data_IF_752417205925
#
_entry.id   IF_752417205925
#
_cell.length_a   1.000
_cell.length_b   1.000
_cell.length_c   1.000
_cell.angle_alpha   90.00
_cell.angle_beta   90.00
_cell.angle_gamma   90.00
#
_symmetry.space_group_name_H-M   'P 1'
#
loop_
_entity.id
_entity.type
_entity.pdbx_description
1 polymer ?
#
# COMPACT_ATOMS: atom_id res chain seq x y z
N UNK A 1 5.58 6.32 -44.42
CA UNK A 1 4.77 5.32 -43.58
C UNK A 1 4.21 6.44 -42.20
N UNK A 2 2.42 5.64 -42.32
CA UNK A 2 1.95 6.33 -41.74
C UNK A 2 1.92 5.64 -40.25
N UNK A 3 2.04 6.57 -39.10
CA UNK A 3 2.11 5.97 -38.24
C UNK A 3 1.16 5.22 -37.00
N UNK A 4 0.64 4.12 -36.74
CA UNK A 4 -0.27 3.27 -36.55
C UNK A 4 -1.61 3.83 -35.88
N UNK A 5 -2.42 4.31 -35.91
CA UNK A 5 -3.39 5.06 -35.13
C UNK A 5 -3.89 4.39 -34.03
N UNK A 6 -4.60 5.01 -33.07
CA UNK A 6 -4.85 4.56 -31.53
C UNK A 6 -5.97 3.40 -32.20
N UNK A 7 -6.62 3.44 -33.23
CA UNK A 7 -7.80 3.09 -33.39
C UNK A 7 -7.61 1.36 -34.17
N UNK A 8 -6.23 0.90 -34.14
CA UNK A 8 -5.75 -0.46 -34.71
C UNK A 8 -5.95 -1.66 -33.57
N UNK A 9 -5.95 -0.96 -32.06
CA UNK A 9 -5.71 -2.44 -31.34
C UNK A 9 -6.92 -2.50 -30.63
N UNK A 10 -7.55 -3.60 -30.64
CA UNK A 10 -9.11 -3.73 -30.24
C UNK A 10 -8.69 -5.01 -28.41
N UNK A 11 -10.01 -4.75 -27.98
CA UNK A 11 -10.00 -5.71 -26.75
C UNK A 11 -9.27 -6.97 -26.42
N UNK A 12 -9.69 -7.76 -27.84
CA UNK A 12 -9.12 -9.34 -27.95
C UNK A 12 -7.72 -9.38 -28.07
N UNK A 13 -7.33 -8.76 -28.79
CA UNK A 13 -5.45 -7.70 -29.46
C UNK A 13 -5.01 -7.89 -27.61
N UNK A 14 -5.63 -7.22 -26.43
CA UNK A 14 -5.12 -7.07 -25.68
C UNK A 14 -4.93 -7.87 -24.49
N UNK A 15 -6.37 -8.44 -24.32
CA UNK A 15 -6.69 -9.73 -23.83
C UNK A 15 -5.78 -10.86 -24.62
N UNK A 16 -5.59 -11.01 -25.31
CA UNK A 16 -4.49 -12.09 -26.17
C UNK A 16 -3.00 -11.89 -25.20
N UNK A 17 -2.17 -10.50 -25.31
CA UNK A 17 -0.77 -10.31 -24.69
C UNK A 17 -1.29 -10.21 -23.02
N UNK A 18 -2.39 -10.55 -22.60
CA UNK A 18 -2.39 -10.85 -20.66
C UNK A 18 -2.29 -12.12 -20.97
N UNK A 19 -3.02 -12.89 -21.45
CA UNK A 19 -3.20 -14.15 -21.66
C UNK A 19 -1.39 -15.17 -21.74
N UNK A 20 -0.90 -14.54 -22.44
CA UNK A 20 0.59 -15.08 -22.83
C UNK A 20 1.46 -14.75 -22.05
N UNK A 21 1.47 -13.29 -21.49
CA UNK A 21 2.09 -12.66 -20.52
C UNK A 21 1.70 -13.51 -18.81
N UNK A 22 0.67 -14.12 -18.32
CA UNK A 22 0.26 -14.52 -17.50
C UNK A 22 0.51 -16.22 -16.95
N UNK A 23 0.83 -17.03 -18.15
CA UNK A 23 1.42 -18.00 -18.10
C UNK A 23 2.42 -18.48 -18.84
N UNK A 24 3.44 -16.76 -19.37
CA UNK A 24 4.74 -17.23 -18.92
C UNK A 24 5.04 -18.33 -20.47
N UNK A 25 3.60 -18.93 -21.46
CA UNK A 25 4.20 -19.57 -22.61
C UNK A 25 2.94 -19.42 -23.46
N UNK A 26 3.44 -19.35 -25.03
CA UNK A 26 2.00 -19.55 -25.79
C UNK A 26 1.53 -21.47 -25.55
N UNK A 27 2.00 -22.47 -25.27
CA UNK A 27 1.16 -23.77 -25.10
C UNK A 27 0.00 -23.51 -23.69
N UNK A 28 0.82 -23.52 -22.44
CA UNK A 28 -0.38 -22.87 -21.58
C UNK A 28 -1.02 -21.73 -21.65
N UNK A 29 -0.50 -21.27 -22.04
CA UNK A 29 -1.81 -19.72 -22.36
C UNK A 29 -2.71 -20.27 -23.68
N UNK A 30 -2.60 -21.16 -24.92
CA UNK A 30 -3.33 -21.58 -25.53
C UNK A 30 -4.52 -22.73 -24.84
N UNK A 31 -3.90 -23.57 -23.68
CA UNK A 31 -4.32 -24.19 -23.21
C UNK A 31 -5.62 -23.54 -21.61
N UNK A 32 -5.11 -22.31 -21.50
CA UNK A 32 -5.98 -21.65 -20.61
C UNK A 32 -6.74 -20.61 -21.22
N UNK A 33 -6.94 -20.17 -22.40
CA UNK A 33 -7.66 -19.45 -23.88
C UNK A 33 -8.67 -20.46 -24.16
N UNK A 34 -8.62 -21.92 -24.34
CA UNK A 34 -9.16 -22.53 -25.07
C UNK A 34 -8.97 -22.67 -26.84
N UNK A 35 -7.96 -21.89 -26.86
CA UNK A 35 -7.33 -22.20 -28.62
C UNK A 35 -6.36 -22.72 -28.83
N UNK A 36 -6.08 -23.11 -29.77
CA UNK A 36 -5.34 -23.72 -30.21
C UNK A 36 -3.56 -23.21 -30.30
N UNK A 37 -2.58 -23.57 -29.88
CA UNK A 37 -1.28 -22.95 -30.06
C UNK A 37 -0.53 -22.35 -31.46
N UNK A 38 -1.16 -22.85 -32.46
CA UNK A 38 -0.92 -22.35 -33.60
C UNK A 38 -1.82 -20.98 -34.07
N UNK A 39 -3.01 -21.52 -33.60
CA UNK A 39 -3.90 -19.82 -33.34
C UNK A 39 -3.55 -18.97 -32.62
N UNK A 40 -3.03 -18.89 -31.54
CA UNK A 40 -2.49 -17.90 -30.66
C UNK A 40 -1.46 -17.51 -31.16
N UNK A 41 -0.33 -18.40 -31.51
CA UNK A 41 0.75 -18.02 -32.15
C UNK A 41 0.54 -17.09 -33.47
N UNK A 42 -0.23 -17.21 -34.28
CA UNK A 42 -0.91 -17.04 -35.80
C UNK A 42 -1.22 -15.19 -35.09
N UNK A 43 -2.26 -15.56 -33.91
CA UNK A 43 -2.44 -13.91 -33.52
C UNK A 43 -1.56 -12.93 -33.43
N UNK A 44 -0.77 -13.71 -32.33
CA UNK A 44 0.29 -12.74 -31.61
C UNK A 44 1.19 -12.09 -33.13
N UNK A 45 1.69 -13.02 -33.81
CA UNK A 45 2.54 -12.57 -35.41
C UNK A 45 2.10 -11.44 -35.81
N UNK A 46 0.41 -11.49 -35.96
CA UNK A 46 -0.51 -10.96 -36.60
C UNK A 46 -0.32 -9.67 -36.26
N UNK A 47 -0.88 -9.29 -34.81
CA UNK A 47 -0.53 -8.25 -33.56
C UNK A 47 0.79 -7.82 -34.24
N UNK A 48 1.96 -8.12 -33.98
CA UNK A 48 3.27 -7.48 -33.95
C UNK A 48 3.49 -6.96 -35.30
N UNK A 49 2.99 -7.51 -36.14
CA UNK A 49 3.05 -7.17 -37.43
C UNK A 49 2.29 -5.78 -37.76
N UNK A 50 1.58 -5.93 -36.86
CA UNK A 50 0.25 -4.84 -37.30
C UNK A 50 0.86 -3.63 -36.76
N UNK A 51 1.25 -3.47 -35.48
CA UNK A 51 2.22 -2.85 -35.04
C UNK A 51 3.62 -2.35 -34.85
N UNK A 52 4.44 -3.17 -35.84
CA UNK A 52 5.29 -2.82 -36.22
C UNK A 52 6.22 -3.19 -35.33
N UNK A 53 5.89 -3.78 -34.40
CA UNK A 53 6.93 -3.88 -32.81
C UNK A 53 6.70 -5.58 -32.48
N UNK A 54 7.72 -5.80 -31.65
CA UNK A 54 7.96 -6.90 -31.14
C UNK A 54 7.41 -6.89 -29.89
N UNK A 55 6.41 -7.55 -29.22
CA UNK A 55 5.78 -7.69 -28.21
C UNK A 55 6.30 -8.72 -27.05
N UNK A 56 6.88 -9.67 -27.67
CA UNK A 56 7.29 -11.11 -26.75
C UNK A 56 8.53 -11.51 -27.23
N UNK A 57 9.43 -11.34 -26.56
CA UNK A 57 11.11 -12.43 -26.44
C UNK A 57 10.74 -13.65 -26.33
N UNK A 58 11.35 -14.65 -26.91
CA UNK A 58 11.49 -15.93 -26.84
C UNK A 58 12.61 -16.37 -26.27
N UNK A 59 12.51 -17.04 -25.06
CA UNK A 59 13.61 -17.19 -24.00
C UNK A 59 13.36 -18.72 -23.89
N UNK A 60 14.44 -19.33 -23.21
CA UNK A 60 14.36 -21.06 -22.86
C UNK A 60 13.24 -21.29 -21.84
N UNK A 61 12.89 -19.96 -20.81
CA UNK A 61 12.39 -20.06 -20.23
C UNK A 61 11.03 -19.39 -20.32
N UNK A 62 10.72 -19.51 -21.65
CA UNK A 62 9.47 -19.03 -22.62
C UNK A 62 9.26 -17.90 -22.91
N UNK A 63 7.85 -17.34 -23.00
CA UNK A 63 7.93 -16.25 -24.26
C UNK A 63 7.49 -14.95 -22.40
N UNK A 64 8.66 -13.98 -22.58
CA UNK A 64 8.67 -13.00 -22.07
C UNK A 64 8.57 -11.26 -22.54
N UNK A 65 7.65 -10.33 -21.86
CA UNK A 65 6.99 -9.39 -22.61
C UNK A 65 8.52 -8.52 -23.14
N UNK A 66 8.47 -7.84 -23.94
CA UNK A 66 9.29 -6.96 -24.66
C UNK A 66 9.05 -5.49 -23.55
N UNK A 67 9.76 -4.45 -23.70
CA UNK A 67 8.99 -3.34 -23.17
C UNK A 67 7.71 -2.76 -23.34
N UNK A 68 7.76 -2.63 -24.73
CA UNK A 68 6.36 -2.55 -25.47
C UNK A 68 4.87 -3.53 -25.29
N UNK A 69 5.56 -4.99 -25.36
CA UNK A 69 4.83 -5.63 -24.57
C UNK A 69 4.44 -5.53 -23.22
N UNK A 70 5.18 -5.11 -22.14
CA UNK A 70 4.80 -4.90 -20.48
C UNK A 70 4.03 -3.69 -20.62
N UNK A 71 3.93 -2.50 -21.66
CA UNK A 71 3.13 -1.47 -20.98
C UNK A 71 1.64 -1.73 -22.07
N UNK A 72 1.42 -2.57 -22.98
CA UNK A 72 0.25 -3.12 -23.55
C UNK A 72 -0.57 -4.22 -22.64
N UNK A 73 0.61 -4.84 -22.08
CA UNK A 73 -0.14 -6.52 -20.99
C UNK A 73 -0.42 -5.44 -19.72
N UNK A 74 0.48 -4.34 -19.43
CA UNK A 74 -0.16 -3.45 -18.21
C UNK A 74 -1.14 -2.82 -18.42
N UNK A 75 -1.46 -1.99 -20.09
CA UNK A 75 -2.88 -1.38 -20.25
C UNK A 75 -3.90 -2.41 -20.15
N UNK A 76 -3.87 -3.66 -20.65
CA UNK A 76 -5.04 -5.08 -20.72
C UNK A 76 -5.32 -4.88 -19.44
N UNK A 77 -4.65 -5.03 -18.83
CA UNK A 77 -4.38 -5.26 -17.05
C UNK A 77 -5.52 -4.29 -16.64
N UNK A 78 -5.22 -3.22 -16.77
CA UNK A 78 -6.35 -1.59 -16.43
C UNK A 78 -7.71 -2.00 -16.94
N UNK A 79 -7.58 -1.52 -18.41
CA UNK A 79 -8.90 -2.08 -19.49
C UNK A 79 -9.71 -3.17 -18.58
N UNK A 80 -9.20 -4.98 -18.11
CA UNK A 80 -10.19 -5.63 -17.67
C UNK A 80 -10.36 -5.23 -16.03
N UNK A 81 -9.59 -4.83 -15.30
CA UNK A 81 -10.61 -4.01 -14.09
C UNK A 81 -11.10 -3.18 -14.01
N UNK A 82 -11.16 -2.41 -15.03
CA UNK A 82 -12.41 -1.31 -15.40
C UNK A 82 -13.79 -1.79 -16.11
N UNK A 83 -13.72 -2.76 -16.60
CA UNK A 83 -14.59 -3.36 -17.23
C UNK A 83 -15.36 -3.95 -15.83
N UNK A 84 -14.06 -5.18 -15.14
CA UNK A 84 -14.87 -5.97 -13.89
C UNK A 84 -15.61 -4.85 -12.99
N UNK A 85 -15.20 -3.61 -12.60
CA UNK A 85 -15.51 -2.66 -11.97
C UNK A 85 -17.39 -1.85 -12.29
N UNK A 86 -16.89 -1.84 -13.51
CA UNK A 86 -18.67 -1.43 -14.11
C UNK A 86 -19.74 -2.43 -14.29
N UNK A 87 -19.12 -3.42 -14.62
CA UNK A 87 -19.93 -4.68 -14.60
C UNK A 87 -20.19 -5.30 -13.22
N UNK A 88 -19.38 -5.17 -12.14
CA UNK A 88 -19.96 -5.34 -11.06
C UNK A 88 -20.51 -3.91 -10.27
N UNK A 89 -20.73 -2.69 -10.74
CA UNK A 89 -21.51 -1.97 -10.67
C UNK A 89 -22.77 -1.71 -10.99
N UNK A 90 -22.73 -2.45 -11.99
CA UNK A 90 -24.33 -2.15 -13.09
C UNK A 90 -24.99 -3.59 -12.88
N UNK A 91 -24.60 -4.95 -11.61
CA UNK A 91 -24.79 -6.12 -11.25
C UNK A 91 -25.40 -5.72 -9.43
N UNK A 92 -24.82 -4.58 -9.08
CA UNK A 92 -24.84 -4.55 -7.88
C UNK A 92 -25.65 -3.47 -7.20
N UNK A 93 -26.64 -3.27 -8.50
CA UNK A 93 -28.06 -2.75 -8.19
C UNK A 93 -28.83 -3.56 -7.39
N UNK A 94 -28.61 -5.13 -7.60
CA UNK A 94 -29.27 -5.47 -6.73
C UNK A 94 -28.28 -6.45 -5.54
N UNK A 95 -27.85 -6.07 -4.53
CA UNK A 95 -28.19 -6.85 -3.48
C UNK A 95 -26.78 -7.48 -2.80
N UNK A 96 -25.68 -8.02 -3.22
CA UNK A 96 -24.87 -8.45 -2.48
C UNK A 96 -23.69 -8.42 -2.48
N UNK A 97 -23.01 -7.93 -1.02
CA UNK A 97 -21.79 -7.61 -0.49
C UNK A 97 -19.93 -8.14 -0.58
N UNK A 98 -20.71 -9.31 -1.47
CA UNK A 98 -19.62 -10.29 -1.74
C UNK A 98 -18.77 -9.86 -3.03
N UNK A 99 -17.80 -10.69 -2.93
CA UNK A 99 -16.58 -10.51 -4.42
C UNK A 99 -15.53 -10.16 -3.43
N UNK A 100 -14.63 -10.21 -3.99
CA UNK A 100 -12.98 -9.53 -4.26
C UNK A 100 -13.21 -8.05 -4.30
N UNK A 101 -12.40 -7.83 -2.68
CA UNK A 101 -11.98 -6.14 -2.45
C UNK A 101 -10.16 -5.99 -2.28
N UNK A 102 -10.06 -5.47 -3.07
CA UNK A 102 -8.42 -5.31 -2.71
C UNK A 102 -7.93 -4.15 -1.75
N UNK A 103 -7.45 -4.01 -0.15
CA UNK A 103 -6.97 -3.43 0.39
C UNK A 103 -5.75 -3.21 0.40
N UNK A 104 -4.97 -1.92 0.58
CA UNK A 104 -3.59 -1.71 0.54
C UNK A 104 -3.54 -0.49 2.09
N UNK A 105 -2.67 -0.97 2.61
CA UNK A 105 -2.06 -0.29 4.14
C UNK A 105 -0.04 -0.39 4.26
N UNK A 106 0.06 0.76 4.56
CA UNK A 106 1.31 0.46 5.42
C UNK A 106 1.22 -0.85 6.16
N UNK A 107 2.56 -1.27 5.73
CA UNK A 107 3.22 -2.89 7.11
C UNK A 107 2.35 -2.26 8.50
N UNK A 108 3.02 -1.02 9.01
CA UNK A 108 2.78 -0.43 10.30
C UNK A 108 1.34 -0.58 10.66
N UNK A 109 0.00 -0.47 10.02
CA UNK A 109 -1.19 -0.47 10.57
C UNK A 109 -1.54 -1.83 10.50
N UNK A 110 -0.92 -3.17 9.42
CA UNK A 110 -0.96 -4.49 9.64
C UNK A 110 -0.74 -5.23 10.64
N UNK A 111 0.05 -4.18 11.59
CA UNK A 111 0.90 -5.13 12.48
C UNK A 111 -0.05 -5.79 13.35
N UNK A 112 -1.15 -4.95 13.89
CA UNK A 112 -1.82 -4.70 15.39
C UNK A 112 -3.26 -3.93 15.45
N UNK A 113 -3.69 -3.39 13.93
CA UNK A 113 -4.46 -2.23 14.31
C UNK A 113 -5.52 -2.44 13.65
N UNK A 114 -5.33 -3.09 12.25
CA UNK A 114 -6.44 -3.58 11.15
C UNK A 114 -6.38 -5.08 10.91
N UNK A 115 -6.05 -5.54 11.42
CA UNK A 115 -6.54 -7.00 11.40
C UNK A 115 -7.30 -7.65 11.79
N UNK A 116 -7.87 -7.21 13.23
CA UNK A 116 -8.98 -7.03 13.95
C UNK A 116 -10.29 -6.74 13.33
N UNK A 117 -9.65 -4.95 12.68
CA UNK A 117 -11.17 -4.79 11.90
C UNK A 117 -11.36 -5.10 10.53
N UNK A 118 -10.61 -5.68 9.68
CA UNK A 118 -10.40 -6.09 8.92
C UNK A 118 -11.17 -7.72 8.52
N UNK A 119 -10.68 -8.61 9.94
CA UNK A 119 -11.35 -9.51 10.26
C UNK A 119 -12.86 -9.78 10.48
N UNK A 120 -13.57 -8.39 11.43
CA UNK A 120 -14.85 -8.37 11.43
C UNK A 120 -15.64 -7.54 10.24
N UNK A 121 -14.98 -7.03 9.71
CA UNK A 121 -15.80 -6.76 8.49
C UNK A 121 -15.38 -7.81 7.50
N UNK A 122 -15.20 -8.84 7.60
CA UNK A 122 -15.06 -10.00 6.69
C UNK A 122 -16.11 -11.12 6.68
N UNK A 123 -16.18 -10.95 8.54
CA UNK A 123 -17.35 -11.85 8.93
C UNK A 123 -18.33 -11.38 8.68
N UNK A 124 -18.79 -9.67 8.79
CA UNK A 124 -19.80 -9.27 8.59
C UNK A 124 -20.51 -9.67 6.76
N UNK A 125 -20.05 -9.89 6.15
CA UNK A 125 -19.84 -9.05 4.69
C UNK A 125 -19.78 -10.25 3.71
N UNK A 126 -19.11 -11.49 4.17
CA UNK A 126 -18.74 -12.57 3.34
C UNK A 126 -17.79 -11.86 2.43
N UNK A 127 -17.31 -10.90 2.54
CA UNK A 127 -16.69 -10.43 0.97
C UNK A 127 -14.78 -11.57 1.45
N UNK A 128 -14.42 -11.84 0.16
CA UNK A 128 -12.87 -12.08 -0.30
C UNK A 128 -11.77 -10.99 0.14
N UNK A 129 -11.20 -10.83 0.89
CA UNK A 129 -10.24 -9.85 1.06
C UNK A 129 -8.54 -10.36 0.43
N UNK A 130 -8.48 -9.43 0.01
CA UNK A 130 -6.64 -9.37 -0.84
C UNK A 130 -6.14 -8.14 -0.38
N UNK A 131 -4.98 -8.32 0.84
CA UNK A 131 -4.76 -7.56 1.66
C UNK A 131 -3.08 -7.27 0.90
N UNK A 132 -2.89 -6.01 0.70
CA UNK A 132 -1.38 -5.64 0.14
C UNK A 132 -0.61 -4.79 0.68
N UNK A 133 0.54 -4.49 1.20
CA UNK A 133 1.26 -3.77 2.10
C UNK A 133 2.06 -2.34 1.22
N UNK A 134 2.12 -1.73 1.62
CA UNK A 134 2.37 -0.65 0.50
C UNK A 134 1.74 0.70 0.72
N UNK A 135 2.60 1.51 0.32
CA UNK A 135 2.55 3.11 0.44
C UNK A 135 2.75 3.97 -0.59
N UNK A 136 2.56 3.13 -1.96
CA UNK A 136 2.49 3.95 -3.11
C UNK A 136 1.18 4.29 -3.54
N UNK A 137 0.87 5.61 -3.47
CA UNK A 137 -0.60 6.17 -4.28
C UNK A 137 -1.04 5.44 -5.74
N UNK A 138 -0.23 4.97 -5.89
CA UNK A 138 -0.27 4.47 -8.38
C UNK A 138 -0.91 3.42 -8.25
N UNK A 139 -0.85 2.39 -6.86
CA UNK A 139 -1.46 1.37 -6.73
C UNK A 139 -3.32 1.29 -6.85
N UNK A 140 -3.28 2.51 -6.09
CA UNK A 140 -4.91 2.93 -6.24
C UNK A 140 -5.69 3.36 -7.51
N UNK A 141 -4.46 4.47 -8.08
CA UNK A 141 -4.67 5.18 -9.10
C UNK A 141 -5.01 3.98 -10.84
N UNK A 142 -4.37 3.48 -10.30
CA UNK A 142 -3.99 2.30 -11.24
C UNK A 142 -4.77 0.97 -11.15
N UNK A 143 -5.81 1.21 -10.47
CA UNK A 143 -6.95 0.19 -9.93
C UNK A 143 -6.21 -1.31 -9.65
N UNK A 144 -4.66 -1.51 -8.97
CA UNK A 144 -4.05 -2.68 -8.62
C UNK A 144 -5.28 -3.05 -6.96
N UNK A 145 -5.38 -1.27 -6.56
CA UNK A 145 -6.20 -1.08 -5.11
C UNK A 145 -7.90 -0.47 -5.42
N UNK A 146 -8.25 -1.44 -4.94
CA UNK A 146 -10.03 -0.89 -4.45
C UNK A 146 -10.13 0.53 -3.39
N UNK A 147 -9.33 -0.30 -2.47
CA UNK A 147 -9.70 1.05 -1.20
C UNK A 147 -8.26 1.10 -0.68
N UNK A 148 -7.34 1.70 -0.43
CA UNK A 148 -6.44 1.85 0.26
C UNK A 148 -6.46 2.90 1.62
N UNK A 149 -5.68 2.53 2.95
CA UNK A 149 -5.08 3.34 3.89
C UNK A 149 -4.38 3.76 3.64
N UNK A 150 -3.95 5.58 3.68
CA UNK A 150 -2.42 6.22 3.77
C UNK A 150 -2.49 7.34 4.92
N UNK A 151 -1.25 7.15 4.90
CA UNK A 151 -1.13 8.56 6.33
C UNK A 151 0.29 9.56 4.96
N UNK A 152 -0.61 10.67 5.38
CA UNK A 152 -0.08 11.74 4.28
C UNK A 152 -0.88 12.90 4.48
N UNK A 153 -1.09 14.10 2.99
CA UNK A 153 -1.97 15.26 3.17
C UNK A 153 -3.26 14.43 2.59
N UNK A 154 -3.98 15.64 2.01
CA UNK A 154 -5.31 15.09 1.20
C UNK A 154 -4.83 14.36 -0.14
N UNK A 155 -5.92 13.80 -0.70
CA UNK A 155 -6.04 12.57 -1.79
C UNK A 155 -5.76 14.06 -2.98
N UNK A 156 -4.42 13.20 -3.83
CA UNK A 156 -4.11 13.99 -5.27
C UNK A 156 -5.63 13.65 -6.22
N UNK A 157 -6.20 14.48 -7.04
CA UNK A 157 -6.96 13.77 -8.27
C UNK A 157 -6.38 13.03 -8.75
N UNK A 158 -7.23 11.59 -9.56
CA UNK A 158 -8.93 11.39 -9.27
C UNK A 158 -9.08 11.12 -8.21
N UNK A 159 -8.17 10.88 -6.77
CA UNK A 159 -8.56 10.08 -6.12
C UNK A 159 -9.86 10.94 -4.96
N UNK A 160 -10.67 9.96 -4.27
CA UNK A 160 -11.48 10.61 -3.27
C UNK A 160 -11.17 9.63 -2.15
N UNK A 161 -11.80 9.86 -0.79
CA UNK A 161 -11.03 10.03 0.13
C UNK A 161 -12.01 10.13 1.28
N UNK A 162 -11.58 9.54 2.57
CA UNK A 162 -12.54 10.04 3.89
C UNK A 162 -11.12 9.61 4.81
N UNK A 163 -11.43 11.50 5.50
CA UNK A 163 -9.93 11.28 6.77
C UNK A 163 -10.83 11.09 7.90
N UNK A 164 -9.97 9.78 8.39
CA UNK A 164 -10.02 9.31 9.36
C UNK A 164 -9.64 9.84 10.93
N UNK A 165 -7.78 9.97 11.01
CA UNK A 165 -7.72 10.50 12.31
C UNK A 165 -6.52 11.57 11.88
N UNK A 166 -5.79 11.96 12.93
CA UNK A 166 -4.83 12.76 12.79
C UNK A 166 -3.59 11.66 13.40
N UNK A 167 -2.56 11.63 12.58
CA UNK A 167 -1.30 10.66 12.93
C UNK A 167 -0.18 11.65 13.68
N UNK A 168 -0.11 11.63 14.75
CA UNK A 168 1.39 11.81 15.82
C UNK A 168 2.51 11.07 16.17
N UNK A 169 3.82 11.66 15.33
CA UNK A 169 4.77 11.09 15.52
C UNK A 169 5.96 11.48 16.84
N UNK A 170 6.62 10.73 17.26
CA UNK A 170 7.26 11.28 18.19
C UNK A 170 9.06 10.39 18.24
N UNK A 171 9.90 10.61 19.02
CA UNK A 171 11.01 9.66 19.54
C UNK A 171 11.08 8.58 20.32
N UNK A 172 10.81 7.65 20.18
CA UNK A 172 11.29 6.59 21.11
C UNK A 172 12.56 5.68 21.03
N UNK A 173 12.73 5.23 22.18
CA UNK A 173 13.83 4.45 22.95
C UNK A 173 13.35 3.39 23.51
N UNK A 174 13.73 2.33 23.47
CA UNK A 174 14.27 0.79 24.55
C UNK A 174 14.05 1.22 25.64
N UNK A 175 12.84 1.06 26.53
CA UNK A 175 12.62 0.90 27.89
C UNK A 175 14.34 0.38 28.66
N UNK A 176 15.30 -0.52 27.90
CA UNK A 176 16.10 -1.29 28.24
C UNK A 176 17.24 -0.06 28.20
N UNK A 177 17.35 0.46 27.46
CA UNK A 177 18.17 1.89 27.34
C UNK A 177 18.08 3.00 28.38
N UNK A 178 19.43 2.95 28.97
CA UNK A 178 19.55 4.19 30.13
C UNK A 178 20.06 5.78 29.70
N UNK A 179 20.06 6.45 30.34
CA UNK A 179 19.82 7.59 29.74
C UNK A 179 20.10 8.84 29.06
N UNK A 180 19.02 8.18 28.43
CA UNK A 180 18.42 8.99 26.90
C UNK A 180 17.23 10.08 27.52
N UNK A 181 17.32 10.87 27.30
CA UNK A 181 16.32 12.22 27.47
C UNK A 181 16.16 12.70 26.18
N UNK A 182 15.68 14.01 25.79
CA UNK A 182 15.36 15.27 25.09
C UNK A 182 16.85 15.98 25.04
N UNK A 183 18.33 16.08 26.07
CA UNK A 183 19.33 16.87 25.72
C UNK A 183 19.96 15.83 25.55
N UNK A 184 20.08 14.79 25.22
CA UNK A 184 21.27 13.53 24.96
C UNK A 184 20.88 12.88 23.59
N UNK A 185 19.99 13.35 22.74
CA UNK A 185 19.45 12.57 21.50
C UNK A 185 20.83 12.82 20.46
N UNK A 186 21.69 13.75 20.40
CA UNK A 186 22.91 13.46 19.86
C UNK A 186 23.90 13.15 20.01
N UNK A 187 23.83 11.79 21.59
CA UNK A 187 24.75 11.56 22.46
C UNK A 187 24.24 9.55 21.89
N UNK A 188 23.23 9.66 21.04
CA UNK A 188 22.47 8.27 21.18
C UNK A 188 22.81 7.84 19.50
N UNK A 189 23.08 6.16 19.59
CA UNK A 189 22.38 6.25 17.72
C UNK A 189 21.35 6.50 17.52
N UNK A 190 21.41 6.64 16.19
CA UNK A 190 19.85 6.11 15.72
C UNK A 190 19.90 5.02 14.94
N UNK A 191 18.19 4.74 14.78
CA UNK A 191 17.65 3.89 13.62
C UNK A 191 16.74 4.78 12.81
N UNK A 192 17.39 4.98 11.44
CA UNK A 192 17.05 5.90 10.71
C UNK A 192 16.08 5.24 9.11
N UNK A 193 15.60 5.87 8.84
CA UNK A 193 14.82 5.29 7.17
C UNK A 193 15.86 5.39 6.71
N UNK A 194 15.38 4.89 5.26
CA UNK A 194 16.58 5.04 3.66
C UNK A 194 15.67 6.23 3.12
N UNK A 195 16.06 5.80 1.83
CA UNK A 195 14.94 7.05 0.61
C UNK A 195 13.81 6.82 0.30
N UNK A 196 13.29 5.57 0.34
CA UNK A 196 12.18 5.51 0.12
C UNK A 196 11.13 5.97 0.77
N UNK A 197 12.02 6.66 2.56
CA UNK A 197 10.85 6.98 3.89
C UNK A 197 11.80 8.40 4.02
N UNK A 198 12.29 9.01 3.11
CA UNK A 198 13.17 10.18 3.26
C UNK A 198 12.10 11.44 3.35
N UNK A 199 10.92 11.60 2.96
CA UNK A 199 9.79 12.39 2.68
C UNK A 199 9.15 12.29 3.80
N UNK A 200 9.12 11.78 4.91
CA UNK A 200 8.85 11.85 6.40
C UNK A 200 9.12 13.37 6.69
N UNK A 201 8.41 13.38 7.44
CA UNK A 201 8.92 14.90 8.39
C UNK A 201 9.55 14.66 9.96
N UNK A 202 9.68 13.17 10.30
CA UNK A 202 11.01 12.87 11.01
C UNK A 202 11.94 12.74 10.64
N UNK A 203 12.20 11.96 8.93
CA UNK A 203 13.16 12.17 8.77
C UNK A 203 14.14 13.42 8.40
N UNK A 204 13.34 14.26 7.66
CA UNK A 204 13.90 15.84 7.23
C UNK A 204 14.58 16.33 8.85
N UNK A 205 13.28 15.85 9.65
CA UNK A 205 13.80 16.70 10.87
C UNK A 205 15.34 15.77 11.28
N UNK A 206 15.35 15.03 11.44
CA UNK A 206 16.54 14.22 11.69
C UNK A 206 18.26 14.90 11.12
N UNK A 207 18.05 14.44 10.20
CA UNK A 207 19.31 15.20 8.98
C UNK A 207 19.21 17.44 9.32
N UNK A 208 17.76 17.56 9.33
CA UNK A 208 18.00 19.06 9.81
C UNK A 208 19.06 19.52 11.40
N UNK A 209 18.55 18.74 12.18
CA UNK A 209 19.04 18.45 13.33
C UNK A 209 20.95 18.44 13.38
N UNK A 210 21.18 17.78 12.51
CA UNK A 210 23.11 17.30 11.75
C UNK A 210 22.74 16.29 12.73
N UNK A 211 22.10 15.40 13.70
CA UNK A 211 22.26 13.98 13.34
C UNK A 211 22.06 12.92 12.21
N UNK A 212 22.16 12.54 11.22
CA UNK A 212 22.41 11.79 10.10
C UNK A 212 23.41 10.81 10.18
N UNK A 213 24.67 11.77 10.90
CA UNK A 213 25.97 11.15 11.63
C UNK A 213 25.77 10.03 12.58
N UNK A 214 24.62 9.79 13.77
CA UNK A 214 24.35 9.28 14.49
C UNK A 214 23.91 8.37 13.64
N UNK A 215 23.33 7.95 13.00
CA UNK A 215 22.42 6.87 11.94
C UNK A 215 23.44 5.81 12.13
N UNK A 216 22.94 4.56 12.81
CA UNK A 216 23.84 3.69 13.13
C UNK A 216 23.44 2.28 11.78
N UNK A 217 21.96 2.64 11.39
CA UNK A 217 21.45 1.63 11.08
C UNK A 217 20.12 2.34 10.19
N UNK A 218 19.55 2.14 8.54
CA UNK A 218 18.89 2.39 7.95
C UNK A 218 17.96 1.53 7.11
N UNK A 219 16.29 1.47 7.31
CA UNK A 219 15.68 0.80 6.76
C UNK A 219 14.46 1.27 5.81
N UNK A 220 13.61 0.43 5.11
CA UNK A 220 12.77 1.35 4.30
C UNK A 220 11.02 0.88 4.96
N UNK A 221 11.28 0.66 6.28
CA UNK A 221 9.78 -0.12 6.54
C UNK A 221 9.84 0.57 8.60
N UNK A 222 8.90 1.40 8.63
CA UNK A 222 8.54 2.09 10.35
C UNK A 222 8.38 0.69 11.12
N UNK A 223 8.00 -0.06 10.81
CA UNK A 223 7.82 -1.44 11.58
C UNK A 223 9.13 -1.93 11.95
N UNK A 224 10.25 -2.32 11.24
CA UNK A 224 11.38 -2.42 11.02
C UNK A 224 12.40 -1.33 12.03
N UNK A 225 12.09 -0.20 12.04
CA UNK A 225 12.50 0.72 13.04
C UNK A 225 12.02 0.42 14.25
N UNK A 226 10.75 0.08 14.20
CA UNK A 226 10.25 -0.56 15.66
C UNK A 226 11.12 -1.13 16.52
N UNK A 227 11.41 -2.84 15.58
CA UNK A 227 11.89 -3.55 15.82
C UNK A 227 13.39 -3.21 16.59
N UNK A 228 14.05 -2.67 16.06
CA UNK A 228 15.72 -2.25 16.05
C UNK A 228 15.50 -1.06 17.27
N UNK A 229 14.66 -0.11 17.28
CA UNK A 229 14.90 0.39 18.78
C UNK A 229 14.67 -0.40 19.57
N UNK A 230 13.29 -1.35 19.72
CA UNK A 230 13.07 -2.17 20.90
C UNK A 230 14.12 -3.34 21.06
N UNK A 231 14.93 -3.89 20.27
CA UNK A 231 16.39 -4.43 20.52
C UNK A 231 17.56 -3.84 20.73
N UNK A 232 16.99 -2.54 21.02
CA UNK A 232 18.29 -1.53 21.97
C UNK A 232 19.23 -1.22 21.17
N UNK A 233 19.40 -1.04 19.33
CA UNK A 233 20.08 -0.18 18.58
C UNK A 233 20.45 1.26 18.23
N UNK A 234 19.30 2.10 19.90
CA UNK A 234 19.12 3.36 19.37
C UNK A 234 17.89 3.95 19.50
N UNK A 235 17.79 5.32 18.88
CA UNK A 235 16.76 5.74 18.99
C UNK A 235 16.19 6.27 17.67
N UNK A 236 14.84 5.78 17.47
CA UNK A 236 13.67 6.03 16.19
C UNK A 236 12.76 7.03 16.30
N UNK A 237 12.02 7.54 15.45
CA UNK A 237 11.06 7.72 15.13
C UNK A 237 10.05 7.39 14.88
N UNK A 238 9.06 7.17 15.23
CA UNK A 238 7.72 6.21 14.67
C UNK A 238 6.52 6.81 15.03
N UNK A 239 5.45 6.54 14.52
CA UNK A 239 3.87 7.00 14.20
C UNK A 239 3.61 6.70 15.82
N UNK A 240 2.75 7.35 17.19
CA UNK A 240 2.57 7.39 17.81
C UNK A 240 2.26 6.09 18.40
N UNK A 241 0.59 5.61 17.30
CA UNK A 241 0.09 4.23 17.36
C UNK A 241 0.95 3.21 17.49
N UNK A 242 2.26 3.04 16.71
CA UNK A 242 2.80 1.90 16.75
C UNK A 242 4.38 2.11 17.36
N UNK A 243 4.62 3.19 18.58
CA UNK A 243 5.46 3.46 19.22
C UNK A 243 4.44 3.21 21.17
N UNK A 244 3.83 3.71 21.19
CA UNK A 244 2.83 3.82 22.48
C UNK A 244 2.25 2.02 22.57
N UNK A 245 1.79 1.59 21.49
CA UNK A 245 1.55 0.65 21.61
C UNK A 245 2.32 -0.72 22.38
N UNK A 246 4.15 -0.49 21.98
CA UNK A 246 5.00 -1.38 22.03
C UNK A 246 5.72 -1.10 23.54
N UNK A 247 5.44 -2.31 24.51
CA UNK A 247 5.36 -2.13 26.11
C UNK A 247 6.92 -2.08 26.40
N UNK A 248 7.77 -2.58 25.42
CA UNK A 248 9.11 -2.41 25.82
C UNK A 248 9.84 -1.28 25.27
N UNK A 249 8.82 -0.30 24.65
CA UNK A 249 9.32 1.48 24.39
C UNK A 249 8.93 2.47 25.14
N UNK A 250 9.49 3.65 24.71
CA UNK A 250 9.31 4.48 26.11
C UNK A 250 9.56 5.82 24.86
N UNK A 251 8.68 6.77 25.17
CA UNK A 251 8.46 8.26 24.45
C UNK A 251 10.22 9.30 25.05
N UNK A 252 10.50 9.75 23.97
CA UNK A 252 11.79 10.19 24.45
C UNK A 252 11.45 11.91 24.57
N UNK A 253 10.93 12.32 23.39
CA UNK A 253 10.44 14.17 23.12
C UNK A 253 8.72 13.68 23.16
N UNK A 254 8.14 15.24 23.07
CA UNK A 254 6.47 15.34 23.32
C UNK A 254 6.62 15.14 21.50
N UNK A 255 5.29 14.99 20.87
CA UNK A 255 5.37 14.60 19.61
C UNK A 255 5.44 16.18 18.80
N UNK A 256 6.27 16.25 17.96
CA UNK A 256 6.20 17.62 17.40
C UNK A 256 4.94 17.83 16.28
N UNK A 257 4.85 19.02 16.37
CA UNK A 257 3.60 19.80 15.74
C UNK A 257 3.56 19.23 14.18
N UNK A 258 5.10 19.65 13.64
CA UNK A 258 5.22 19.56 12.27
C UNK A 258 5.66 17.98 12.01
N UNK A 259 5.37 17.22 12.42
CA UNK A 259 5.57 16.01 12.25
C UNK A 259 4.09 15.18 12.03
N UNK A 260 3.18 15.87 12.28
CA UNK A 260 2.02 15.22 12.17
C UNK A 260 1.37 15.27 10.70
N UNK A 261 0.79 13.80 10.37
CA UNK A 261 0.22 13.95 8.77
C UNK A 261 -1.50 13.38 9.38
N UNK A 262 -2.17 12.94 8.12
CA UNK A 262 -3.79 12.54 8.35
C UNK A 262 -3.88 10.82 8.42
N UNK A 263 -4.88 9.96 8.71
CA UNK A 263 -4.88 9.19 8.19
C UNK A 263 -6.36 9.38 7.10
N UNK A 264 -6.14 8.52 6.01
CA UNK A 264 -7.14 8.92 4.91
C UNK A 264 -7.31 7.38 4.34
N UNK A 265 -8.69 7.18 3.78
CA UNK A 265 -9.16 6.03 3.54
C UNK A 265 -9.26 6.21 2.25
N UNK A 266 -8.95 5.78 0.85
CA UNK A 266 -8.52 6.17 -0.39
C UNK A 266 -9.36 5.36 -1.46
N UNK A 267 -9.97 6.08 -2.23
CA UNK A 267 -10.72 4.75 -3.33
C UNK A 267 -10.73 5.94 -4.60
N UNK A 268 -11.08 5.26 -6.01
CA UNK A 268 -10.95 5.91 -6.99
C UNK A 268 -12.74 6.59 -6.90
N UNK A 269 -13.26 7.38 -7.90
CA UNK A 269 -14.46 7.65 -7.80
C UNK A 269 -15.79 7.15 -7.87
N UNK A 270 -15.13 6.14 -9.21
CA UNK A 270 -16.23 5.35 -9.25
C UNK A 270 -16.66 3.81 -8.49
N UNK A 271 -15.36 4.03 -7.46
CA UNK A 271 -15.79 2.36 -6.47
C UNK A 271 -16.24 3.18 -5.40
N UNK A 272 -16.86 4.60 -5.57
CA UNK A 272 -17.27 4.80 -3.93
C UNK A 272 -18.29 4.47 -3.91
N UNK A 273 -19.24 4.60 -4.42
CA UNK A 273 -20.51 4.07 -4.32
C UNK A 273 -20.97 2.44 -4.88
N UNK A 274 -19.98 1.97 -4.80
CA UNK A 274 -19.86 0.16 -4.88
C UNK A 274 -20.05 -0.07 -3.23
N UNK A 275 -20.96 -1.20 -3.34
CA UNK A 275 -21.22 -1.15 -1.96
C UNK A 275 -20.37 -1.69 -0.64
N UNK A 276 -19.62 -2.85 -1.05
CA UNK A 276 -18.52 -3.44 -0.31
C UNK A 276 -17.65 -2.32 -0.03
N UNK A 277 -17.14 -1.44 -1.03
CA UNK A 277 -16.31 -0.16 -0.82
C UNK A 277 -17.21 0.83 0.36
N UNK A 278 -18.06 1.00 -0.14
CA UNK A 278 -19.02 2.29 0.92
C UNK A 278 -18.97 1.51 2.33
N UNK A 279 -19.40 0.23 2.56
CA UNK A 279 -19.75 -0.40 3.96
C UNK A 279 -17.89 -0.64 4.73
N UNK A 280 -16.87 -0.92 3.59
CA UNK A 280 -15.62 -1.23 4.24
C UNK A 280 -15.23 0.43 4.80
N UNK A 281 -15.94 1.62 4.14
CA UNK A 281 -15.43 2.83 4.24
C UNK A 281 -16.04 3.12 5.79
N UNK A 282 -17.16 2.67 6.08
CA UNK A 282 -18.13 2.85 7.21
C UNK A 282 -17.51 2.01 8.07
N UNK A 283 -17.51 1.03 7.90
CA UNK A 283 -16.70 0.25 9.21
C UNK A 283 -15.30 0.09 9.48
N UNK A 284 -14.59 0.93 8.78
CA UNK A 284 -13.35 1.46 9.23
C UNK A 284 -13.25 2.79 9.96
N UNK A 285 -14.49 3.35 9.19
CA UNK A 285 -14.11 4.87 9.82
C UNK A 285 -14.66 4.38 11.44
N UNK A 286 -15.59 4.03 11.37
CA UNK A 286 -16.22 3.55 13.24
C UNK A 286 -15.03 2.72 13.80
N UNK A 287 -14.73 1.93 13.52
CA UNK A 287 -13.70 0.81 14.26
C UNK A 287 -12.45 2.10 14.40
N UNK A 288 -11.63 2.75 13.66
CA UNK A 288 -10.78 3.80 14.08
C UNK A 288 -11.00 4.94 15.12
N UNK A 289 -12.09 5.21 15.28
CA UNK A 289 -12.69 6.14 16.22
C UNK A 289 -12.37 5.73 18.11
N UNK A 290 -12.26 4.08 18.38
CA UNK A 290 -11.61 3.66 18.84
C UNK A 290 -10.26 3.81 19.35
N UNK A 291 -9.78 3.50 18.27
CA UNK A 291 -7.82 3.77 18.34
C UNK A 291 -7.48 5.29 18.31
N UNK A 292 -8.28 6.49 17.93
CA UNK A 292 -7.87 7.78 17.65
C UNK A 292 -7.20 8.04 19.10
N UNK A 293 -7.70 7.88 19.93
CA UNK A 293 -5.90 7.98 21.29
C UNK A 293 -5.07 8.16 21.04
N UNK A 294 -4.99 6.63 20.69
CA UNK A 294 -3.90 6.17 20.22
C UNK A 294 -3.21 6.59 18.93
N UNK A 295 -3.78 6.72 18.04
CA UNK A 295 -3.47 7.14 16.69
C UNK A 295 -2.97 8.78 17.09
N UNK A 296 -3.69 9.28 17.65
CA UNK A 296 -3.39 10.85 17.78
C UNK A 296 -2.34 11.21 19.29
N UNK A 297 -1.45 10.11 19.73
CA UNK A 297 -0.91 10.27 20.96
C UNK A 297 -1.13 10.52 21.77
N UNK A 298 -2.90 10.16 21.77
CA UNK A 298 -2.95 11.15 23.27
C UNK A 298 -3.32 10.27 24.41
N UNK A 299 -2.89 8.76 24.32
CA UNK A 299 -2.91 7.69 25.05
C UNK A 299 -1.14 7.20 25.24
N UNK A 300 0.10 8.11 25.76
CA UNK A 300 1.05 7.34 26.06
C UNK A 300 0.47 6.08 27.20
N UNK A 301 1.17 5.45 26.74
CA UNK A 301 1.61 4.01 27.87
C UNK A 301 2.51 4.55 28.75
N UNK A 302 2.17 5.91 29.33
CA UNK A 302 2.36 6.42 30.65
C UNK A 302 1.79 5.33 31.86
N UNK A 303 2.78 5.21 33.20
CA UNK A 303 2.32 5.30 34.38
C UNK A 303 1.30 4.08 35.12
N UNK A 304 1.06 2.94 34.57
CA UNK A 304 0.36 1.87 34.81
C UNK A 304 1.02 1.12 35.32
N UNK A 305 2.09 1.09 35.79
CA UNK A 305 3.19 0.68 36.78
C UNK A 305 3.73 1.32 37.73
N UNK A 306 3.27 2.50 38.51
CA UNK A 306 3.65 2.66 39.56
C UNK A 306 3.04 2.06 40.62
N UNK A 307 3.86 0.87 41.77
CA UNK A 307 2.93 0.07 42.67
C UNK A 307 2.48 1.35 43.48
N UNK A 308 1.65 1.63 44.12
CA UNK A 308 1.54 2.51 45.11
C UNK A 308 2.17 1.78 46.57
N UNK A 309 3.49 2.85 46.87
CA UNK A 309 3.76 2.55 47.94
C UNK A 309 2.77 3.01 49.28
#
# INVERSE_FOLDING_TARGET
MTSPTPHDLNWDDLRLLQLIAGHGGLAKAADAGGLSHATLFRRLRALEKKLDLRLFERLRSGYVPTRAGAELVELSRRMARELHVVTESLRGREAWPGGLLRFSAADTWMQDLLPPLLASYQARHQVQLQVRSGNALLDVQQGETDVALRSGGPPPEPLVGRRLARVEATVYASRKLGGVSAQTLDLQPWVGVDEELAHLASARWLENQGLGRQVAVRTNSLAHVRQLVRAGMGLGALPCYLGDADPELRRVIDPPRDWRSELWLLTRVELRQVPRVKKLFEHLYEGTRALMPLIEGRSPQADRRRPAT
#
